data_IF_471994956993
#
_entry.id   IF_471994956993
#
_cell.length_a   1.000
_cell.length_b   1.000
_cell.length_c   1.000
_cell.angle_alpha   90.00
_cell.angle_beta   90.00
_cell.angle_gamma   90.00
#
_symmetry.space_group_name_H-M   'P 1'
#
loop_
_entity.id
_entity.type
_entity.pdbx_description
1 polymer ?
#
# COMPACT_ATOMS: atom_id res chain seq x y z
N UNK A 1 -13.10 -51.56 14.33
CA UNK A 1 -11.98 -50.21 13.91
C UNK A 1 -11.95 -49.62 14.74
N UNK A 2 -10.70 -49.36 16.01
CA UNK A 2 -10.79 -48.09 16.71
C UNK A 2 -11.00 -46.62 16.43
N UNK A 3 -11.38 -46.09 17.18
CA UNK A 3 -11.67 -44.40 16.79
C UNK A 3 -10.53 -44.06 16.83
N UNK A 4 -9.99 -42.91 16.27
CA UNK A 4 -8.66 -42.51 15.63
C UNK A 4 -8.31 -41.40 17.05
N UNK A 5 -6.83 -41.63 17.23
CA UNK A 5 -6.54 -40.50 18.28
C UNK A 5 -6.87 -38.98 18.07
N UNK A 6 -7.94 -38.51 19.27
CA UNK A 6 -8.16 -37.47 19.30
C UNK A 6 -6.89 -36.09 18.79
N UNK A 7 -6.90 -35.83 17.67
CA UNK A 7 -5.27 -34.78 17.41
C UNK A 7 -5.63 -33.84 18.85
N UNK A 8 -4.56 -33.97 19.82
CA UNK A 8 -4.64 -32.95 21.26
C UNK A 8 -3.73 -31.80 20.39
N UNK A 9 -5.40 -31.18 20.09
CA UNK A 9 -4.19 -29.56 19.63
C UNK A 9 -3.68 -28.95 20.54
N UNK A 10 -2.72 -28.43 20.69
CA UNK A 10 -2.43 -27.46 21.55
C UNK A 10 -2.61 -26.16 21.49
N UNK A 11 -3.67 -25.90 22.53
CA UNK A 11 -3.90 -24.23 22.35
C UNK A 11 -2.91 -23.61 23.12
N UNK A 12 -2.11 -22.32 22.60
CA UNK A 12 -1.09 -21.47 23.04
C UNK A 12 -2.06 -19.71 23.48
N UNK A 13 -1.91 -19.34 24.66
CA UNK A 13 -1.89 -18.33 24.64
C UNK A 13 -0.95 -17.34 24.49
N UNK A 14 -0.90 -16.09 23.91
CA UNK A 14 -0.12 -15.35 23.68
C UNK A 14 -0.23 -14.39 23.85
N UNK A 15 0.71 -13.38 24.43
CA UNK A 15 1.06 -11.90 24.94
C UNK A 15 1.72 -11.44 24.01
N UNK A 16 1.22 -9.87 23.68
CA UNK A 16 1.66 -8.93 22.67
C UNK A 16 2.86 -8.43 22.98
N UNK A 17 4.13 -8.16 22.10
CA UNK A 17 4.72 -8.22 22.32
C UNK A 17 5.08 -6.63 22.80
N UNK A 18 5.62 -6.14 23.28
CA UNK A 18 5.86 -4.88 23.81
C UNK A 18 6.49 -3.91 22.97
N UNK A 19 7.87 -4.74 22.44
CA UNK A 19 8.40 -3.83 21.23
C UNK A 19 8.47 -5.14 20.39
N UNK A 20 8.71 -4.98 19.20
CA UNK A 20 8.78 -5.09 17.87
C UNK A 20 10.57 -6.50 17.85
N UNK A 21 10.75 -7.39 17.37
CA UNK A 21 11.93 -7.75 17.26
C UNK A 21 13.30 -7.06 16.48
N UNK A 22 14.30 -6.60 16.56
CA UNK A 22 14.78 -5.59 15.76
C UNK A 22 15.01 -6.00 14.66
N UNK A 23 15.31 -6.97 14.14
CA UNK A 23 15.37 -7.16 12.77
C UNK A 23 13.79 -6.88 12.10
N UNK A 24 12.75 -7.15 12.69
CA UNK A 24 11.71 -6.79 11.78
C UNK A 24 11.01 -5.08 12.20
N UNK A 25 11.86 -4.56 13.15
CA UNK A 25 11.59 -3.19 13.32
C UNK A 25 11.07 -2.34 12.30
N UNK A 26 11.39 -2.47 11.28
CA UNK A 26 11.09 -1.48 9.45
C UNK A 26 9.72 -2.12 9.33
N UNK A 27 9.21 -3.20 9.68
CA UNK A 27 8.00 -3.72 9.74
C UNK A 27 6.67 -3.60 10.61
N UNK A 28 7.02 -3.49 11.82
CA UNK A 28 6.79 -3.99 13.38
C UNK A 28 6.64 -2.71 14.07
N UNK A 29 7.12 -1.58 13.13
CA UNK A 29 8.19 -0.56 14.14
C UNK A 29 6.84 -0.02 14.91
N UNK A 30 5.74 0.06 14.22
CA UNK A 30 4.19 0.44 14.71
C UNK A 30 3.25 -0.23 15.90
N UNK A 31 3.91 -1.91 16.50
CA UNK A 31 3.53 -2.68 16.89
C UNK A 31 3.13 -2.12 18.66
N UNK A 32 2.00 -2.18 18.61
CA UNK A 32 1.98 -1.50 19.95
C UNK A 32 1.11 -0.07 20.13
N UNK A 33 1.64 1.08 18.70
CA UNK A 33 1.37 2.25 18.80
C UNK A 33 0.09 2.29 18.22
N UNK A 34 -0.52 3.62 18.81
CA UNK A 34 -1.84 3.89 18.08
C UNK A 34 -1.85 4.35 16.15
N UNK A 35 -2.54 3.79 15.41
CA UNK A 35 -2.33 3.96 13.71
C UNK A 35 -4.03 4.97 13.74
N UNK A 36 -3.66 6.07 12.40
CA UNK A 36 -4.82 6.99 12.29
C UNK A 36 -5.60 6.30 12.43
N UNK A 37 -6.82 7.03 13.11
CA UNK A 37 -8.17 6.73 13.28
C UNK A 37 -8.64 5.86 14.60
N UNK A 38 -7.81 5.84 15.29
CA UNK A 38 -7.86 5.04 16.97
C UNK A 38 -7.43 3.44 16.42
N UNK A 39 -6.96 2.96 15.46
CA UNK A 39 -6.49 1.51 15.25
C UNK A 39 -5.12 1.55 16.03
N UNK A 40 -4.98 0.12 16.44
CA UNK A 40 -4.09 -0.12 16.84
C UNK A 40 -3.56 -1.62 16.32
N UNK A 41 -1.68 -1.70 15.96
CA UNK A 41 -1.65 -2.58 15.45
C UNK A 41 -0.88 -3.42 16.80
N UNK A 42 -1.61 -4.88 16.48
CA UNK A 42 -0.59 -5.76 18.03
C UNK A 42 0.35 -7.04 17.00
N UNK A 43 0.88 -7.62 18.32
CA UNK A 43 1.90 -8.56 17.55
C UNK A 43 2.33 -9.31 18.05
N UNK A 44 2.35 -10.44 18.11
CA UNK A 44 2.25 -11.54 18.65
C UNK A 44 3.65 -12.71 18.15
N UNK A 45 4.19 -13.05 18.83
CA UNK A 45 5.43 -14.42 18.68
C UNK A 45 4.96 -15.68 18.80
N UNK A 46 5.08 -16.44 17.74
CA UNK A 46 4.98 -17.62 18.18
C UNK A 46 5.73 -18.74 17.32
N UNK A 47 6.55 -19.66 18.75
CA UNK A 47 7.55 -20.42 18.17
C UNK A 47 6.82 -21.79 17.68
N UNK A 48 6.60 -22.10 16.56
CA UNK A 48 5.79 -23.51 16.45
C UNK A 48 7.43 -24.13 15.52
N UNK A 49 7.55 -25.48 16.26
CA UNK A 49 8.02 -26.21 15.53
C UNK A 49 7.41 -28.00 15.24
N UNK A 50 7.10 -28.73 14.14
CA UNK A 50 6.58 -29.38 13.64
C UNK A 50 5.30 -29.45 14.02
N UNK A 51 4.51 -28.16 13.89
CA UNK A 51 3.15 -28.10 14.14
C UNK A 51 2.67 -27.74 12.72
N UNK A 52 1.24 -27.50 13.08
CA UNK A 52 0.46 -26.99 11.76
C UNK A 52 -0.66 -26.01 12.64
N UNK A 53 -0.74 -24.84 12.17
CA UNK A 53 -1.66 -23.82 12.95
C UNK A 53 -2.99 -24.26 11.97
N UNK A 54 -4.28 -24.70 12.46
CA UNK A 54 -5.46 -25.00 12.16
C UNK A 54 -6.16 -24.13 12.22
N UNK A 55 -6.43 -23.75 13.61
CA UNK A 55 -7.50 -22.90 13.72
C UNK A 55 -6.97 -21.38 14.58
N UNK A 56 -7.11 -19.97 14.72
CA UNK A 56 -7.10 -18.61 15.32
C UNK A 56 -8.55 -18.42 15.73
N UNK A 57 -8.19 -18.10 16.94
CA UNK A 57 -9.32 -18.06 18.11
C UNK A 57 -9.03 -16.30 19.00
N UNK A 58 -10.00 -15.28 18.29
CA UNK A 58 -10.33 -14.28 19.25
C UNK A 58 -11.04 -14.02 20.63
N UNK A 59 -10.63 -13.94 21.67
CA UNK A 59 -11.71 -14.46 22.47
C UNK A 59 -11.55 -13.23 23.60
N UNK A 60 -13.41 -13.08 23.62
CA UNK A 60 -13.30 -11.48 24.41
C UNK A 60 -13.99 -11.63 25.89
N UNK A 61 -13.24 -11.85 26.95
CA UNK A 61 -13.58 -11.79 28.39
C UNK A 61 -14.00 -10.28 28.78
N UNK A 62 -15.14 -10.54 29.85
CA UNK A 62 -15.28 -9.75 30.74
C UNK A 62 -14.54 -9.67 32.11
N UNK A 63 -13.79 -8.02 32.97
CA UNK A 63 -12.54 -8.17 33.45
C UNK A 63 -13.49 -8.94 34.70
N UNK A 64 -12.64 -9.68 35.60
CA UNK A 64 -12.67 -10.17 36.81
C UNK A 64 -13.82 -9.01 37.55
N UNK A 65 -15.08 -9.49 38.19
CA UNK A 65 -15.72 -8.90 39.14
C UNK A 65 -16.88 -7.72 39.16
N UNK A 66 -16.94 -7.72 37.60
CA UNK A 66 -18.22 -6.64 36.91
C UNK A 66 -19.22 -7.63 37.00
N UNK A 67 -20.15 -6.82 37.12
CA UNK A 67 -21.75 -7.32 37.36
C UNK A 67 -22.56 -7.26 36.64
N UNK A 68 -22.35 -5.97 35.81
CA UNK A 68 -23.51 -5.21 34.66
C UNK A 68 -22.93 -5.86 33.37
N UNK A 69 -24.32 -5.84 32.61
CA UNK A 69 -24.35 -6.27 31.20
C UNK A 69 -23.76 -5.04 30.65
N UNK A 70 -22.56 -4.92 30.08
CA UNK A 70 -21.85 -3.98 29.45
C UNK A 70 -22.07 -4.37 27.56
N UNK A 71 -22.29 -3.12 26.89
CA UNK A 71 -22.77 -3.00 25.39
C UNK A 71 -21.12 -2.83 25.03
N UNK A 72 -20.55 -3.97 24.40
CA UNK A 72 -19.14 -3.65 23.71
C UNK A 72 -19.33 -3.85 22.44
N UNK A 73 -18.25 -2.96 21.15
CA UNK A 73 -18.20 -2.87 20.26
C UNK A 73 -16.55 -3.63 19.59
N UNK A 74 -15.75 -3.89 19.22
CA UNK A 74 -14.42 -3.91 18.66
C UNK A 74 -14.71 -4.52 16.96
N UNK A 75 -13.75 -3.68 16.77
CA UNK A 75 -13.40 -3.78 15.13
C UNK A 75 -12.34 -4.62 14.64
N UNK A 76 -12.11 -5.39 14.18
CA UNK A 76 -10.94 -6.21 14.00
C UNK A 76 -10.88 -6.21 12.15
N UNK A 77 -9.73 -5.53 11.73
CA UNK A 77 -9.58 -4.56 10.58
C UNK A 77 -9.01 -6.04 9.90
N UNK A 78 -7.74 -6.92 10.14
CA UNK A 78 -6.84 -7.30 9.97
C UNK A 78 -5.99 -8.69 11.09
N UNK A 79 -6.11 -9.86 10.89
CA UNK A 79 -5.50 -10.45 11.31
C UNK A 79 -4.15 -11.48 10.28
N UNK A 80 -3.14 -11.58 10.83
CA UNK A 80 -2.34 -11.97 9.89
C UNK A 80 -1.76 -13.06 10.19
N UNK A 81 -1.17 -14.12 10.23
CA UNK A 81 0.07 -14.91 10.63
C UNK A 81 1.15 -14.98 9.48
N UNK A 82 2.50 -15.01 9.80
CA UNK A 82 3.75 -14.18 8.59
C UNK A 82 4.83 -15.27 9.36
N UNK A 83 5.46 -16.07 8.41
CA UNK A 83 6.96 -16.24 8.86
C UNK A 83 8.10 -15.00 8.97
N UNK A 84 8.59 -15.02 10.23
CA UNK A 84 9.53 -14.16 10.63
C UNK A 84 10.39 -14.20 9.66
N UNK A 85 10.81 -14.74 8.57
CA UNK A 85 11.87 -15.16 8.01
C UNK A 85 11.79 -14.36 6.59
N UNK A 86 10.29 -14.54 6.26
CA UNK A 86 9.86 -13.96 4.89
C UNK A 86 9.53 -12.63 4.82
N UNK A 87 9.72 -12.21 6.31
CA UNK A 87 9.87 -10.68 6.43
C UNK A 87 11.38 -10.29 6.05
N UNK A 88 12.38 -10.85 6.80
CA UNK A 88 13.56 -10.87 6.47
C UNK A 88 14.44 -10.92 4.93
N UNK A 89 13.63 -11.26 4.35
CA UNK A 89 13.53 -11.20 2.46
C UNK A 89 13.92 -9.77 1.88
N UNK A 90 14.71 -9.69 1.28
CA UNK A 90 14.67 -8.35 0.44
C UNK A 90 13.59 -8.47 -0.41
N UNK A 91 13.33 -7.31 -0.03
CA UNK A 91 12.66 -6.61 -1.53
C UNK A 91 12.88 -6.20 -2.37
N UNK A 92 12.12 -6.77 -3.42
CA UNK A 92 12.85 -6.88 -4.80
C UNK A 92 12.00 -5.44 -5.53
N UNK A 93 12.58 -4.33 -5.86
CA UNK A 93 12.14 -3.19 -6.46
C UNK A 93 11.28 -3.62 -8.17
N UNK A 94 10.19 -2.61 -8.09
CA UNK A 94 9.59 -2.97 -9.33
C UNK A 94 10.61 -1.96 -10.28
N UNK A 95 10.92 -2.92 -11.79
CA UNK A 95 11.62 -2.48 -12.59
C UNK A 95 10.95 -2.12 -14.37
N UNK A 96 11.57 -1.53 -14.79
CA UNK A 96 11.30 -1.48 -16.67
C UNK A 96 9.25 -0.82 -16.41
N UNK A 97 9.09 0.33 -15.62
CA UNK A 97 7.88 0.84 -15.50
C UNK A 97 7.62 1.53 -16.91
N UNK A 98 7.00 1.02 -17.53
CA UNK A 98 6.98 2.06 -19.02
C UNK A 98 5.63 2.20 -19.17
N UNK A 99 5.04 3.37 -19.87
CA UNK A 99 3.90 4.21 -20.22
C UNK A 99 3.80 3.90 -21.55
N UNK A 100 2.71 3.22 -22.48
CA UNK A 100 2.09 2.93 -23.61
C UNK A 100 0.49 3.41 -23.56
N UNK A 101 0.19 3.33 -25.06
CA UNK A 101 -1.01 3.44 -25.25
C UNK A 101 -1.63 4.33 -25.10
N UNK A 102 -0.73 5.99 -25.07
CA UNK A 102 -1.09 7.46 -24.42
C UNK A 102 -2.51 7.63 -25.20
N UNK A 103 -3.24 8.34 -24.62
CA UNK A 103 -4.24 9.53 -25.08
C UNK A 103 -4.77 10.02 -24.72
N UNK A 104 -4.95 11.72 -24.95
CA UNK A 104 -5.34 12.69 -24.72
C UNK A 104 -6.19 13.48 -25.10
N UNK A 105 -7.50 13.44 -23.88
CA UNK A 105 -8.92 13.94 -24.43
C UNK A 105 -8.83 15.60 -23.93
N UNK A 106 -9.20 16.74 -24.52
CA UNK A 106 -9.40 18.13 -23.77
C UNK A 106 -11.11 17.87 -23.36
N UNK A 107 -11.28 18.31 -22.18
CA UNK A 107 -12.15 18.77 -21.80
C UNK A 107 -13.33 20.03 -22.56
N UNK A 108 -14.44 19.94 -22.61
CA UNK A 108 -15.21 20.80 -23.07
C UNK A 108 -14.60 22.10 -22.95
N UNK A 109 -15.05 23.02 -24.05
CA UNK A 109 -14.37 24.80 -23.69
C UNK A 109 -15.30 25.12 -21.98
N UNK A 110 -13.80 25.19 -20.93
CA UNK A 110 -14.93 25.63 -20.03
C UNK A 110 -14.79 27.38 -20.39
N UNK A 111 -15.69 27.81 -19.73
CA UNK A 111 -15.16 29.57 -19.16
C UNK A 111 -14.22 30.13 -18.59
N UNK A 112 -13.96 31.74 -19.32
CA UNK A 112 -12.74 32.00 -19.15
C UNK A 112 -12.18 32.30 -17.26
N UNK A 113 -10.86 31.93 -17.30
CA UNK A 113 -10.18 32.38 -16.44
C UNK A 113 -9.38 31.07 -15.78
N UNK A 114 -9.74 29.64 -15.92
CA UNK A 114 -9.12 28.08 -15.56
C UNK A 114 -8.31 28.40 -16.43
N UNK A 115 -7.07 27.31 -15.57
CA UNK A 115 -6.55 26.43 -16.35
C UNK A 115 -6.75 25.61 -17.07
N UNK A 116 -6.14 25.42 -18.32
CA UNK A 116 -7.08 24.47 -19.37
C UNK A 116 -6.09 23.05 -18.41
N UNK A 117 -7.30 22.19 -18.00
CA UNK A 117 -7.35 20.70 -17.87
C UNK A 117 -7.04 19.87 -19.16
N UNK A 118 -6.15 18.96 -19.17
CA UNK A 118 -6.39 17.02 -19.79
C UNK A 118 -6.56 15.83 -19.54
N UNK A 119 -7.34 15.25 -20.03
CA UNK A 119 -8.08 13.81 -19.68
C UNK A 119 -6.98 12.81 -20.44
N UNK A 120 -5.70 12.59 -19.78
CA UNK A 120 -4.86 11.57 -19.92
C UNK A 120 -5.43 9.91 -19.79
N UNK A 121 -5.27 9.18 -20.70
CA UNK A 121 -5.64 7.61 -20.49
C UNK A 121 -4.48 7.24 -21.15
N UNK A 122 -3.61 6.10 -20.56
CA UNK A 122 -2.76 5.32 -20.44
C UNK A 122 -2.79 4.12 -20.00
N UNK A 123 -1.51 3.27 -20.78
CA UNK A 123 -1.81 1.77 -19.66
C UNK A 123 -0.09 1.74 -19.55
N UNK A 124 0.17 1.75 -18.13
CA UNK A 124 1.29 1.10 -17.50
C UNK A 124 1.38 -0.36 -17.57
N UNK A 125 3.09 -0.45 -17.83
CA UNK A 125 3.52 -2.20 -17.34
C UNK A 125 4.90 -2.05 -16.84
N UNK A 126 4.75 -2.88 -16.05
CA UNK A 126 6.25 -3.41 -15.10
C UNK A 126 6.82 -4.86 -14.94
N UNK A 127 7.88 -4.64 -14.69
CA UNK A 127 8.60 -6.33 -14.03
C UNK A 127 8.37 -6.54 -12.99
N UNK A 128 7.72 -7.76 -12.66
CA UNK A 128 7.74 -7.91 -11.24
C UNK A 128 7.31 -9.75 -11.03
N UNK A 129 7.94 -10.63 -9.84
CA UNK A 129 7.70 -11.49 -9.76
C UNK A 129 6.21 -11.80 -9.02
N UNK A 130 5.19 -12.18 -9.69
CA UNK A 130 3.57 -11.93 -9.05
C UNK A 130 3.50 -13.05 -7.49
N UNK A 131 4.58 -13.97 -8.05
CA UNK A 131 4.67 -14.68 -6.39
C UNK A 131 4.76 -14.14 -5.58
N UNK A 132 5.46 -13.50 -5.43
CA UNK A 132 6.20 -12.08 -4.05
C UNK A 132 5.31 -10.91 -3.44
N UNK A 133 3.93 -10.62 -4.55
CA UNK A 133 3.45 -9.61 -4.33
C UNK A 133 1.68 -10.21 -4.01
N UNK A 134 0.87 -9.29 -3.28
CA UNK A 134 -0.33 -9.39 -3.59
C UNK A 134 -1.06 -8.51 -4.31
N UNK A 135 -0.78 -7.48 -4.47
CA UNK A 135 -1.33 -6.74 -5.32
C UNK A 135 -0.12 -5.33 -5.68
N UNK A 136 -0.34 -4.03 -6.56
CA UNK A 136 0.47 -3.25 -6.30
C UNK A 136 -0.15 -2.05 -6.30
N UNK A 137 0.22 -0.68 -5.44
CA UNK A 137 -0.86 0.33 -5.97
C UNK A 137 -0.49 1.28 -6.59
N UNK A 138 -0.83 1.78 -7.61
CA UNK A 138 -0.39 2.54 -8.18
C UNK A 138 -1.16 3.99 -8.17
N UNK A 139 -0.01 4.76 -8.37
CA UNK A 139 -0.10 6.32 -7.57
C UNK A 139 0.26 7.49 -8.84
N UNK A 140 -0.25 8.37 -8.65
CA UNK A 140 0.56 9.67 -9.25
C UNK A 140 0.95 10.97 -8.74
N UNK A 141 2.22 11.67 -9.44
CA UNK A 141 2.26 13.17 -8.96
C UNK A 141 1.62 13.99 -10.20
N UNK A 142 1.93 14.95 -9.94
CA UNK A 142 1.25 16.14 -10.96
C UNK A 142 2.62 17.08 -10.51
N UNK A 143 3.68 17.20 -11.71
CA UNK A 143 4.66 17.96 -11.26
C UNK A 143 5.20 19.58 -12.80
N UNK A 144 4.69 20.36 -12.14
CA UNK A 144 4.87 21.76 -13.34
C UNK A 144 6.16 21.63 -13.44
N UNK A 145 7.14 21.23 -14.28
CA UNK A 145 8.53 22.20 -13.86
C UNK A 145 8.47 23.59 -14.06
N UNK A 146 8.55 24.00 -13.03
CA UNK A 146 8.40 25.49 -12.68
C UNK A 146 10.39 25.82 -12.73
N UNK A 147 11.32 25.98 -13.64
CA UNK A 147 12.75 26.60 -13.78
C UNK A 147 12.52 27.78 -13.13
N UNK A 148 12.13 28.02 -11.80
CA UNK A 148 12.20 29.82 -11.15
C UNK A 148 12.76 28.64 -9.19
N UNK A 149 13.71 29.46 -9.94
CA UNK A 149 15.12 29.26 -8.55
C UNK A 149 14.89 29.54 -7.28
N UNK A 150 13.36 30.17 -6.93
CA UNK A 150 12.93 30.73 -5.82
C UNK A 150 11.47 30.44 -5.18
N UNK A 151 11.30 29.62 -5.34
CA UNK A 151 9.94 28.27 -4.66
C UNK A 151 10.89 27.44 -3.67
N UNK A 152 10.53 28.13 -2.82
CA UNK A 152 10.97 27.02 -1.66
C UNK A 152 9.73 25.79 -1.75
N UNK A 153 10.42 24.36 -1.95
CA UNK A 153 9.70 23.23 -2.11
C UNK A 153 8.89 22.57 -1.25
N UNK A 154 7.79 23.11 -1.86
CA UNK A 154 6.02 22.88 -1.51
C UNK A 154 6.37 21.64 -0.68
N UNK A 155 6.27 21.57 0.85
CA UNK A 155 6.20 20.12 1.55
C UNK A 155 5.34 18.58 0.88
N UNK A 156 6.09 17.61 1.28
CA UNK A 156 6.45 16.39 0.61
C UNK A 156 4.98 16.16 0.23
N UNK A 157 4.58 16.31 -1.18
CA UNK A 157 2.87 16.43 -1.81
C UNK A 157 2.68 14.79 -1.35
N UNK A 158 1.76 14.67 -1.08
CA UNK A 158 1.79 12.31 -0.97
C UNK A 158 1.18 12.53 -2.09
N UNK A 159 1.33 10.97 -3.48
CA UNK A 159 1.09 10.82 -4.22
C UNK A 159 -0.50 10.56 -4.27
N UNK A 160 -0.97 11.02 -5.32
CA UNK A 160 -2.24 10.60 -5.73
C UNK A 160 -2.47 9.07 -5.73
N UNK A 161 -3.40 8.63 -4.97
CA UNK A 161 -3.89 6.76 -5.06
C UNK A 161 -4.63 6.83 -6.24
N UNK A 162 -4.32 6.01 -7.24
CA UNK A 162 -5.27 5.92 -8.38
C UNK A 162 -5.87 4.53 -8.45
N UNK A 163 -5.23 3.65 -7.78
CA UNK A 163 -5.97 2.20 -7.77
C UNK A 163 -5.32 1.26 -7.52
N UNK A 164 -5.44 -0.14 -7.27
CA UNK A 164 -4.98 -1.46 -7.32
C UNK A 164 -4.93 -2.29 -8.90
N UNK A 165 -3.91 -2.94 -9.10
CA UNK A 165 -3.37 -3.73 -9.66
C UNK A 165 -2.81 -5.43 -9.44
N UNK A 166 -3.47 -6.56 -10.19
CA UNK A 166 -3.20 -7.25 -9.93
C UNK A 166 -2.45 -8.49 -10.64
N UNK A 167 -1.95 -7.68 -11.64
CA UNK A 167 -0.90 -8.24 -12.71
C UNK A 167 -0.16 -6.75 -12.67
N UNK A 168 0.68 -7.43 -13.82
CA UNK A 168 1.50 -6.18 -13.98
C UNK A 168 1.43 -5.34 -14.93
N UNK A 169 0.45 -4.89 -14.96
CA UNK A 169 -0.07 -3.42 -15.89
C UNK A 169 -1.05 -3.45 -14.85
N UNK A 170 -1.54 -1.88 -15.56
CA UNK A 170 -2.44 -1.30 -15.06
C UNK A 170 -2.83 -0.36 -16.03
N UNK A 171 -4.45 0.04 -16.40
CA UNK A 171 -5.33 1.46 -17.43
C UNK A 171 -5.47 2.25 -16.31
N UNK A 172 -4.85 3.49 -16.61
CA UNK A 172 -5.55 4.21 -16.09
C UNK A 172 -6.16 5.36 -17.18
N UNK A 173 -7.39 5.76 -16.80
CA UNK A 173 -8.64 6.23 -17.72
C UNK A 173 -8.86 7.30 -17.10
N UNK A 174 -8.89 8.93 -17.99
CA UNK A 174 -9.31 9.93 -17.48
C UNK A 174 -8.95 10.72 -16.85
N UNK A 175 -7.27 10.44 -16.63
CA UNK A 175 -6.67 11.19 -15.03
C UNK A 175 -6.63 12.86 -15.81
N UNK A 176 -7.28 13.36 -14.55
CA UNK A 176 -7.33 15.00 -15.15
C UNK A 176 -5.94 15.68 -14.61
N UNK A 177 -5.16 16.02 -15.41
CA UNK A 177 -4.14 16.47 -15.42
C UNK A 177 -3.60 18.35 -16.24
N UNK A 178 -3.31 19.29 -15.63
CA UNK A 178 -3.21 20.46 -15.82
C UNK A 178 -2.22 20.56 -17.48
N UNK A 179 -2.63 21.78 -18.42
CA UNK A 179 -2.24 21.91 -19.42
C UNK A 179 -1.25 22.19 -19.34
N UNK A 180 -0.24 22.18 -19.81
CA UNK A 180 1.05 22.73 -19.84
C UNK A 180 0.82 24.20 -20.61
N UNK A 181 1.13 25.45 -19.45
CA UNK A 181 1.57 26.30 -20.18
C UNK A 181 2.35 26.36 -21.08
N UNK A 182 1.97 27.88 -21.82
CA UNK A 182 2.89 28.28 -23.16
C UNK A 182 4.62 28.26 -23.10
N UNK A 183 4.97 27.18 -23.93
CA UNK A 183 6.72 26.91 -23.88
C UNK A 183 6.88 26.44 -22.42
N UNK A 184 6.60 25.20 -21.97
CA UNK A 184 6.48 24.92 -20.74
C UNK A 184 6.29 23.10 -21.19
N UNK A 185 6.83 22.21 -20.42
CA UNK A 185 6.58 20.67 -20.79
C UNK A 185 5.87 20.62 -19.39
N UNK A 186 4.93 19.79 -19.38
CA UNK A 186 3.93 19.33 -18.32
C UNK A 186 4.94 17.53 -18.42
N UNK A 187 4.19 17.56 -16.63
CA UNK A 187 5.00 15.96 -16.12
C UNK A 187 4.06 14.81 -15.37
N UNK A 188 4.01 14.52 -15.92
CA UNK A 188 3.17 13.37 -15.00
C UNK A 188 3.94 12.25 -14.62
N UNK A 189 4.11 12.10 -13.37
CA UNK A 189 4.81 11.09 -12.85
C UNK A 189 4.06 9.24 -12.36
N UNK A 190 4.49 8.20 -12.84
CA UNK A 190 3.27 7.42 -11.68
C UNK A 190 4.56 6.45 -11.03
N UNK A 191 4.24 6.09 -10.06
CA UNK A 191 4.55 5.35 -9.20
C UNK A 191 3.95 4.10 -8.99
N UNK A 192 4.57 2.69 -8.58
CA UNK A 192 3.87 1.60 -8.41
C UNK A 192 4.59 0.70 -7.58
N UNK A 193 3.75 1.05 -6.48
CA UNK A 193 4.45 0.44 -4.97
C UNK A 193 3.78 -1.15 -4.93
N UNK A 194 4.69 -1.82 -5.02
CA UNK A 194 4.41 -2.98 -4.71
C UNK A 194 3.79 -3.71 -3.15
N UNK A 195 2.96 -4.37 -3.02
CA UNK A 195 2.36 -4.84 -1.88
C UNK A 195 2.63 -6.11 -1.90
N UNK A 196 3.29 -6.27 -0.85
CA UNK A 196 3.82 -7.35 -0.06
C UNK A 196 2.64 -8.59 0.32
N UNK A 197 3.14 -9.85 -0.10
CA UNK A 197 1.80 -11.00 0.85
C UNK A 197 1.13 -10.95 2.62
N UNK A 198 2.49 -10.54 2.82
CA UNK A 198 2.44 -9.75 4.46
C UNK A 198 2.22 -8.66 4.73
N UNK A 199 1.66 -7.62 3.68
CA UNK A 199 1.07 -6.47 3.44
C UNK A 199 1.53 -5.55 4.41
N UNK A 200 2.90 -5.68 4.55
CA UNK A 200 3.64 -4.10 4.79
C UNK A 200 4.09 -3.01 4.12
N UNK A 201 4.74 -2.28 4.23
CA UNK A 201 4.33 -0.88 4.14
C UNK A 201 5.76 -1.16 3.50
N UNK A 202 6.57 -1.19 2.30
CA UNK A 202 7.14 -0.95 1.26
C UNK A 202 8.37 0.47 1.28
N UNK A 203 9.05 0.29 1.50
CA UNK A 203 9.87 2.04 1.18
C UNK A 203 10.03 2.30 0.03
N UNK A 204 9.58 3.73 -0.06
CA UNK A 204 9.95 4.41 -2.07
C UNK A 204 10.85 3.79 -2.68
N UNK A 205 11.75 3.69 -1.87
CA UNK A 205 12.97 3.23 -2.78
C UNK A 205 12.53 1.66 -4.20
N UNK A 206 11.94 0.85 -3.27
CA UNK A 206 11.37 -0.08 -4.00
C UNK A 206 10.49 -0.05 -5.01
N UNK A 207 9.88 1.32 -4.95
CA UNK A 207 9.11 1.56 -5.89
C UNK A 207 9.62 1.97 -7.41
N UNK A 208 8.59 1.34 -8.45
CA UNK A 208 8.84 1.53 -9.70
C UNK A 208 8.06 2.62 -10.08
N UNK A 209 8.84 3.10 -10.83
CA UNK A 209 8.73 4.87 -11.29
C UNK A 209 8.75 4.90 -12.90
N UNK A 210 7.92 5.89 -13.26
CA UNK A 210 7.74 6.18 -15.15
C UNK A 210 7.31 7.74 -14.88
N UNK A 211 8.21 8.25 -15.61
CA UNK A 211 7.47 9.76 -16.01
C UNK A 211 6.75 9.86 -17.65
N UNK A 212 5.21 10.75 -17.92
CA UNK A 212 5.41 10.61 -18.89
C UNK A 212 5.44 12.33 -18.75
N UNK A 213 6.19 12.77 -19.98
CA UNK A 213 6.30 14.61 -20.62
C UNK A 213 5.08 14.45 -21.27
N UNK A 214 4.93 15.58 -21.31
CA UNK A 214 4.08 16.49 -23.00
C UNK A 214 4.14 17.62 -22.43
N UNK A 215 4.23 17.88 -24.03
CA UNK A 215 4.06 19.68 -24.32
C UNK A 215 2.64 19.96 -24.44
N UNK A 216 2.54 21.49 -24.74
CA UNK A 216 1.20 21.93 -25.07
C UNK A 216 0.66 20.88 -26.28
N UNK A 217 -0.62 20.27 -26.48
CA UNK A 217 -1.00 19.95 -27.67
C UNK A 217 -1.22 20.94 -28.81
N UNK A 218 -0.76 20.89 -29.52
CA UNK A 218 -1.44 21.71 -30.70
C UNK A 218 -2.61 21.71 -31.12
#
# INVERSE_FOLDING_TARGET
MPPSPAETGSRQSLQPLQVPPTKLARWAGRCGQPLSGGWIQRCYEVSLRGCLLQDLFVNFSRPPGSRKEESFACRLGEIQVVDADSLLAPLHQVQDVTVSQVRWQQPAPVLEGRPVRLRLSCLLHWSYLLLQVRCFRVHCWEGTRSDSPSREPAGPEKPTFLGLAFANQYRVVDLVVEAAGPGQDGRVEFLVEPVPREGFLVPQAEWGRAALLYSSPW
#
